data_IF_551072658829
#
_entry.id   IF_551072658829
#
_cell.length_a   1.000
_cell.length_b   1.000
_cell.length_c   1.000
_cell.angle_alpha   90.00
_cell.angle_beta   90.00
_cell.angle_gamma   90.00
#
_symmetry.space_group_name_H-M   'P 1'
#
loop_
_entity.id
_entity.type
_entity.pdbx_description
1 polymer ?
#
# COMPACT_ATOMS: atom_id res chain seq x y z
N UNK A 1 -2.67 -5.74 22.51
CA UNK A 1 -2.14 -4.42 22.56
C UNK A 1 -3.06 -4.08 20.94
N UNK A 2 -3.59 -2.70 21.34
CA UNK A 2 -4.52 -1.89 20.09
C UNK A 2 -3.31 -1.59 19.20
N UNK A 3 -3.53 -1.95 17.71
CA UNK A 3 -2.43 -1.26 17.11
C UNK A 3 -2.90 -0.14 16.50
N UNK A 4 -1.79 1.57 16.13
CA UNK A 4 -1.92 2.45 15.69
C UNK A 4 -1.51 2.89 14.49
N UNK A 5 -2.53 3.31 13.33
CA UNK A 5 -1.67 3.72 12.23
C UNK A 5 -0.29 4.68 12.66
N UNK A 6 -0.18 5.80 13.89
CA UNK A 6 0.15 6.28 13.88
C UNK A 6 1.75 5.84 14.66
N UNK A 7 2.01 4.43 15.04
CA UNK A 7 3.20 4.14 15.80
C UNK A 7 3.78 3.58 14.44
N UNK A 8 3.78 3.48 13.25
CA UNK A 8 4.35 3.52 12.14
C UNK A 8 5.87 4.57 12.19
N UNK A 9 6.92 3.84 11.75
CA UNK A 9 7.99 5.03 11.46
C UNK A 9 7.73 5.89 10.69
N UNK A 10 7.97 6.85 10.46
CA UNK A 10 8.13 8.10 9.51
C UNK A 10 9.34 8.09 8.71
N UNK A 11 9.46 7.85 7.45
CA UNK A 11 10.72 8.43 6.95
C UNK A 11 10.84 9.70 6.80
N UNK A 12 12.21 10.61 7.11
CA UNK A 12 12.45 11.87 7.33
C UNK A 12 12.97 11.84 5.92
N UNK A 13 13.23 11.36 5.02
CA UNK A 13 13.28 11.28 3.47
C UNK A 13 12.99 10.51 2.70
N UNK A 14 13.13 10.69 1.58
CA UNK A 14 12.34 9.75 0.37
C UNK A 14 12.89 8.67 0.17
N UNK A 15 14.38 8.65 0.21
CA UNK A 15 15.28 7.32 -0.42
C UNK A 15 15.77 6.67 1.26
N UNK A 16 15.43 6.72 2.50
CA UNK A 16 15.66 6.51 3.90
C UNK A 16 15.00 5.67 4.32
N UNK A 17 15.30 4.22 4.70
CA UNK A 17 14.73 3.15 5.67
C UNK A 17 14.69 3.88 7.25
N UNK A 18 13.12 4.15 8.08
CA UNK A 18 13.88 4.47 9.14
C UNK A 18 14.58 3.24 10.18
N UNK A 19 15.67 4.06 11.28
CA UNK A 19 17.04 3.39 11.55
C UNK A 19 16.75 2.28 12.58
N UNK A 20 15.23 1.96 12.86
CA UNK A 20 14.99 1.18 14.04
C UNK A 20 14.24 0.22 13.31
N UNK A 21 14.25 0.40 11.80
CA UNK A 21 13.72 -0.91 11.42
C UNK A 21 14.67 -1.86 10.84
N UNK A 22 14.87 -3.27 10.28
CA UNK A 22 15.21 -4.05 10.02
C UNK A 22 16.01 -3.60 8.08
N UNK A 23 17.35 -3.88 8.34
CA UNK A 23 18.30 -3.69 6.92
C UNK A 23 17.10 -4.52 5.92
N UNK A 24 17.02 -3.84 4.33
CA UNK A 24 16.76 -4.67 3.35
C UNK A 24 15.71 -4.45 2.50
N UNK A 25 15.28 -4.94 1.94
CA UNK A 25 14.24 -4.39 0.43
C UNK A 25 13.14 -3.91 1.25
N UNK A 26 12.62 -2.71 0.90
CA UNK A 26 11.63 -2.34 1.54
C UNK A 26 10.67 -1.72 0.03
N UNK A 27 9.33 -1.79 -0.61
CA UNK A 27 8.84 -1.81 -1.40
C UNK A 27 7.24 -1.03 -1.17
N UNK A 28 6.92 0.10 -1.56
CA UNK A 28 5.90 0.69 -1.69
C UNK A 28 4.31 -0.21 -2.16
N UNK A 29 3.55 -0.53 -1.21
CA UNK A 29 2.54 -0.77 -1.57
C UNK A 29 1.65 -0.27 -2.65
N UNK A 30 0.52 -1.02 -3.76
CA UNK A 30 0.44 -0.04 -4.40
C UNK A 30 -1.09 0.51 -3.46
N UNK A 31 -1.55 1.33 -3.74
CA UNK A 31 -2.02 2.41 -3.03
C UNK A 31 -3.75 2.12 -3.24
N UNK A 32 -4.39 1.03 -2.84
CA UNK A 32 -5.46 0.38 -2.36
C UNK A 32 -5.95 -0.35 -1.09
N UNK A 33 -7.24 -0.93 -0.88
CA UNK A 33 -7.87 -1.49 0.22
C UNK A 33 -6.36 -2.78 0.30
N UNK A 34 -6.01 -3.49 -0.56
CA UNK A 34 -5.03 -4.78 -0.43
C UNK A 34 -4.07 -4.55 0.09
N UNK A 35 -3.27 -3.38 -0.30
CA UNK A 35 -1.77 -2.51 -0.21
C UNK A 35 -2.14 -2.31 1.28
N UNK A 36 -2.93 -1.57 1.77
CA UNK A 36 -3.15 -1.58 2.89
C UNK A 36 -3.00 -2.01 4.25
N UNK A 37 -3.99 -3.54 3.45
CA UNK A 37 -4.10 -4.35 4.83
C UNK A 37 -2.79 -4.86 4.79
N UNK A 38 -2.20 -5.21 3.41
CA UNK A 38 -0.64 -5.67 3.87
C UNK A 38 0.74 -4.34 4.73
N UNK A 39 0.17 -3.31 4.39
CA UNK A 39 0.82 -2.29 5.55
C UNK A 39 0.78 -2.30 6.67
N UNK A 40 -0.70 -2.42 7.31
CA UNK A 40 -1.68 -3.15 8.36
C UNK A 40 -0.82 -4.12 9.40
N UNK A 41 -0.86 -5.33 8.01
CA UNK A 41 -0.17 -6.79 8.42
C UNK A 41 1.51 -6.61 8.67
N UNK A 42 2.32 -5.80 8.17
CA UNK A 42 3.71 -5.95 7.81
C UNK A 42 3.78 -5.72 9.65
N UNK A 43 3.51 -4.46 10.15
CA UNK A 43 3.19 -3.67 11.46
C UNK A 43 4.78 -2.85 11.00
N UNK A 44 4.73 -2.04 12.60
CA UNK A 44 5.57 -0.87 12.40
C UNK A 44 7.69 -1.44 12.70
N UNK A 45 7.38 -2.65 12.95
CA UNK A 45 8.58 -3.12 12.85
C UNK A 45 9.07 -4.04 11.66
N UNK A 46 7.95 -3.95 10.76
CA UNK A 46 8.68 -3.92 8.95
C UNK A 46 7.80 -3.03 7.80
N UNK A 47 7.07 -1.81 8.59
CA UNK A 47 6.83 -1.20 7.71
C UNK A 47 7.59 0.31 8.11
N UNK A 48 7.11 1.34 6.86
CA UNK A 48 7.04 2.65 7.44
C UNK A 48 6.80 3.44 6.61
N UNK A 49 6.22 4.56 6.88
CA UNK A 49 5.56 5.50 6.15
C UNK A 49 5.99 6.71 5.38
N UNK A 50 6.11 7.31 4.63
CA UNK A 50 6.29 8.35 3.55
C UNK A 50 5.97 9.40 3.54
N UNK A 51 5.76 10.59 3.25
CA UNK A 51 5.14 11.75 2.75
C UNK A 51 4.57 11.41 1.51
N UNK A 52 3.16 11.37 1.28
CA UNK A 52 2.73 11.45 -0.20
C UNK A 52 1.80 12.51 -0.62
N UNK A 53 1.51 13.58 -0.66
CA UNK A 53 0.78 14.48 -0.79
C UNK A 53 0.29 14.46 -2.17
N UNK A 54 -0.90 15.21 -2.91
CA UNK A 54 -1.28 15.12 -4.18
C UNK A 54 -0.46 15.62 -5.19
N UNK A 55 0.23 16.73 -4.78
CA UNK A 55 1.54 17.36 -5.39
C UNK A 55 2.94 15.95 -5.86
N UNK A 56 3.16 14.86 -5.19
CA UNK A 56 3.28 13.52 -5.44
C UNK A 56 3.21 12.99 -6.31
N UNK A 57 1.78 12.81 -6.83
CA UNK A 57 0.92 11.96 -7.47
C UNK A 57 1.15 12.52 -8.89
N UNK A 58 1.17 11.08 -9.83
CA UNK A 58 1.36 11.28 -11.00
C UNK A 58 -0.04 12.05 -11.47
N UNK A 59 -0.12 13.15 -13.16
CA UNK A 59 -1.32 13.27 -13.66
C UNK A 59 -2.69 12.30 -13.77
N UNK A 60 -3.34 12.54 -13.55
CA UNK A 60 -4.52 11.70 -13.81
C UNK A 60 -4.63 11.57 -15.38
N UNK A 61 -4.89 10.38 -16.32
CA UNK A 61 -5.35 10.44 -17.45
C UNK A 61 -6.97 10.59 -17.58
N UNK A 62 -7.66 11.72 -18.53
CA UNK A 62 -9.22 12.13 -18.44
C UNK A 62 -9.05 11.83 -19.89
N UNK A 63 -9.71 10.59 -20.08
CA UNK A 63 -10.83 10.22 -21.34
C UNK A 63 -12.08 10.75 -21.44
N UNK A 64 -12.14 11.26 -22.33
CA UNK A 64 -14.09 12.11 -22.71
C UNK A 64 -14.75 11.06 -24.00
N UNK A 65 -15.52 10.58 -23.66
CA UNK A 65 -16.18 9.56 -24.71
C UNK A 65 -16.96 8.65 -24.31
N UNK A 66 -17.67 7.99 -25.29
CA UNK A 66 -18.46 6.34 -24.81
C UNK A 66 -17.47 5.23 -24.20
N UNK A 67 -17.83 4.92 -23.02
CA UNK A 67 -17.33 3.69 -22.27
C UNK A 67 -16.74 2.81 -23.33
N UNK A 68 -16.96 2.65 -24.21
CA UNK A 68 -16.83 1.15 -24.90
C UNK A 68 -16.21 1.57 -26.14
N UNK A 69 -15.89 3.00 -26.75
CA UNK A 69 -15.15 3.35 -27.88
C UNK A 69 -13.79 3.59 -27.60
N UNK A 70 -12.60 3.80 -28.49
CA UNK A 70 -12.09 4.54 -28.41
C UNK A 70 -12.33 5.96 -28.00
N UNK A 71 -11.40 6.66 -26.73
CA UNK A 71 -11.85 8.34 -26.64
C UNK A 71 -12.14 9.14 -27.39
N UNK A 72 -12.64 10.33 -27.27
CA UNK A 72 -12.80 11.06 -28.31
C UNK A 72 -11.91 12.08 -27.92
N UNK A 73 -11.68 12.22 -26.89
CA UNK A 73 -10.74 13.43 -26.38
C UNK A 73 -9.46 12.81 -24.83
N UNK A 74 -8.48 12.84 -24.86
CA UNK A 74 -7.38 12.28 -23.94
C UNK A 74 -6.46 13.24 -23.54
N UNK A 75 -6.72 13.82 -21.90
CA UNK A 75 -5.72 14.73 -21.73
C UNK A 75 -5.00 14.85 -20.10
N UNK A 76 -4.11 15.07 -19.59
CA UNK A 76 -3.66 14.86 -18.19
C UNK A 76 -4.40 15.99 -17.71
N UNK A 77 -4.88 15.75 -16.23
CA UNK A 77 -4.87 16.95 -14.96
C UNK A 77 -4.06 16.82 -13.75
N UNK A 78 -3.35 17.42 -13.09
CA UNK A 78 -3.12 17.39 -12.28
C UNK A 78 -3.79 16.81 -11.17
N UNK A 79 -3.04 15.67 -10.04
CA UNK A 79 -3.82 15.07 -9.58
C UNK A 79 -3.83 15.91 -8.01
N UNK A 80 -5.15 16.20 -7.75
CA UNK A 80 -5.77 16.93 -6.65
C UNK A 80 -5.54 16.38 -5.40
N UNK A 81 -5.82 17.33 -4.15
CA UNK A 81 -6.02 16.74 -2.73
C UNK A 81 -7.76 16.45 -2.99
N UNK A 82 -8.72 16.59 -4.17
CA UNK A 82 -9.78 15.92 -3.64
C UNK A 82 -9.57 14.77 -4.06
N UNK A 83 -8.53 14.45 -5.05
CA UNK A 83 -8.46 12.79 -5.78
C UNK A 83 -7.94 12.11 -4.69
N UNK A 84 -7.07 12.65 -3.89
CA UNK A 84 -6.19 11.81 -2.41
C UNK A 84 -7.23 11.77 -1.46
N UNK A 85 -7.97 12.41 -1.40
CA UNK A 85 -9.17 12.59 -0.28
C UNK A 85 -10.42 10.89 -0.95
N UNK A 86 -10.65 10.95 -1.82
CA UNK A 86 -11.38 10.14 -2.54
C UNK A 86 -10.69 8.90 -2.35
N UNK A 87 -9.53 8.38 -3.54
CA UNK A 87 -8.47 7.18 -2.82
C UNK A 87 -8.58 6.89 -1.49
N UNK A 88 -8.63 7.95 -0.55
CA UNK A 88 -7.71 7.63 0.88
C UNK A 88 -9.60 6.92 1.46
N UNK A 89 -10.52 7.51 1.25
CA UNK A 89 -12.19 6.89 1.76
C UNK A 89 -12.52 5.92 0.82
N UNK A 90 -12.27 5.51 -0.15
CA UNK A 90 -12.55 4.26 -0.56
C UNK A 90 -11.19 3.18 0.39
N UNK A 91 -9.86 3.83 0.10
CA UNK A 91 -9.23 2.36 1.06
C UNK A 91 -9.41 2.11 2.29
N UNK A 92 -10.05 3.34 3.37
CA UNK A 92 -10.47 3.43 4.65
C UNK A 92 -11.48 2.90 4.42
N UNK A 93 -12.66 2.90 3.86
CA UNK A 93 -14.16 1.88 3.91
C UNK A 93 -13.99 0.53 3.24
N UNK A 94 -12.55 0.14 2.83
CA UNK A 94 -12.27 -1.44 2.67
C UNK A 94 -11.59 -1.68 3.92
N UNK A 95 -10.60 -1.29 4.96
CA UNK A 95 -10.11 -1.19 5.91
C UNK A 95 -11.07 -1.44 6.92
N UNK A 96 -12.11 -0.79 6.97
CA UNK A 96 -13.44 -0.64 7.73
C UNK A 96 -14.06 -1.80 7.92
N UNK A 97 -14.37 -2.26 6.80
CA UNK A 97 -14.73 -3.65 6.35
C UNK A 97 -14.17 -5.18 6.65
N UNK A 98 -12.76 -4.47 7.14
CA UNK A 98 -11.73 -5.41 7.18
C UNK A 98 -11.75 -5.38 8.86
N UNK A 99 -12.30 -5.05 9.63
CA UNK A 99 -12.10 -4.59 11.11
C UNK A 99 -10.82 -3.44 11.54
N UNK A 100 -10.43 -2.98 9.82
CA UNK A 100 -8.93 -2.15 10.64
C UNK A 100 -9.45 -0.51 10.42
N UNK A 101 -8.35 -0.13 11.48
CA UNK A 101 -8.41 1.74 11.79
C UNK A 101 -8.67 1.96 10.58
N UNK A 102 -9.08 3.45 10.52
CA UNK A 102 -8.88 4.34 9.08
C UNK A 102 -7.63 4.80 9.13
N UNK A 103 -6.92 4.66 7.80
CA UNK A 103 -5.30 5.16 7.96
C UNK A 103 -5.13 6.46 7.47
N UNK A 104 -4.63 7.56 8.37
CA UNK A 104 -3.80 9.04 7.65
C UNK A 104 -3.86 9.32 6.40
N UNK A 105 -4.57 10.05 5.84
CA UNK A 105 -4.62 10.70 4.63
C UNK A 105 -2.99 11.26 4.13
N UNK A 106 -2.32 11.24 3.67
CA UNK A 106 -1.34 11.77 2.45
C UNK A 106 0.15 10.75 2.84
N UNK A 107 -0.31 9.75 2.83
CA UNK A 107 0.90 8.64 3.19
C UNK A 107 1.06 7.85 2.30
N UNK A 108 2.39 7.45 1.97
CA UNK A 108 2.88 5.85 1.50
C UNK A 108 3.03 5.13 2.12
N UNK A 109 3.11 3.75 1.82
CA UNK A 109 3.48 2.95 3.04
C UNK A 109 4.66 1.95 2.20
N UNK A 110 5.24 1.73 3.00
CA UNK A 110 6.29 0.69 2.66
C UNK A 110 6.72 -0.54 3.48
N UNK A 111 6.44 -1.48 2.65
CA UNK A 111 7.10 -2.88 3.54
C UNK A 111 7.91 -3.23 2.99
N UNK A 112 8.93 -4.23 4.85
CA UNK A 112 9.59 -5.32 4.00
C UNK A 112 9.37 -5.96 2.74
N UNK A 113 10.64 -6.33 2.09
CA UNK A 113 10.23 -7.91 1.17
C UNK A 113 11.49 -8.86 1.41
N UNK A 114 11.46 -9.74 0.92
CA UNK A 114 12.67 -10.74 -0.03
C UNK A 114 13.22 -9.75 -1.62
N UNK A 115 14.31 -9.63 -1.41
CA UNK A 115 14.80 -9.24 -2.62
C UNK A 115 14.05 -10.16 -4.28
N UNK A 116 13.69 -11.36 -3.82
CA UNK A 116 12.72 -11.25 -5.01
C UNK A 116 11.60 -10.75 -5.48
N UNK A 117 11.28 -9.68 -4.36
CA UNK A 117 10.08 -8.92 -5.01
C UNK A 117 11.11 -7.74 -5.11
N UNK A 118 10.37 -6.88 -6.52
CA UNK A 118 11.09 -5.75 -6.68
C UNK A 118 10.41 -4.52 -6.52
N UNK A 119 9.12 -4.63 -6.49
CA UNK A 119 8.19 -3.87 -6.22
C UNK A 119 6.85 -4.35 -5.90
N UNK A 120 5.80 -3.13 -6.18
CA UNK A 120 4.42 -2.79 -5.11
C UNK A 120 3.88 -4.15 -5.86
N UNK A 121 3.78 -4.02 -7.61
CA UNK A 121 3.58 -5.13 -8.26
C UNK A 121 3.47 -6.05 -8.08
N UNK A 122 4.97 -6.61 -7.63
CA UNK A 122 5.08 -7.99 -7.28
C UNK A 122 4.75 -8.75 -6.20
N UNK A 123 4.62 -7.43 -5.32
CA UNK A 123 4.10 -7.71 -4.22
C UNK A 123 2.82 -8.47 -4.12
N UNK A 124 1.97 -7.30 -4.13
CA UNK A 124 0.46 -7.33 -5.00
C UNK A 124 0.03 -8.68 -5.54
N UNK A 125 0.95 -9.15 -6.29
CA UNK A 125 0.57 -9.90 -7.33
C UNK A 125 1.10 -11.51 -6.55
N UNK A 126 2.05 -11.54 -5.72
CA UNK A 126 2.19 -12.37 -4.83
C UNK A 126 1.37 -12.91 -3.77
N UNK A 127 0.88 -11.94 -3.24
CA UNK A 127 0.42 -12.22 -2.38
C UNK A 127 -1.56 -12.74 -3.13
N UNK A 128 -2.14 -11.81 -4.34
CA UNK A 128 -3.10 -11.82 -4.54
C UNK A 128 -3.09 -13.18 -5.37
N UNK A 129 -1.87 -14.02 -5.99
CA UNK A 129 -2.35 -15.38 -6.56
C UNK A 129 -2.28 -16.55 -5.75
N UNK A 130 -1.90 -15.82 -4.31
CA UNK A 130 -2.40 -16.72 -3.31
C UNK A 130 -3.85 -16.67 -2.62
N UNK A 131 -4.61 -15.84 -2.86
CA UNK A 131 -5.63 -14.99 -1.82
C UNK A 131 -6.75 -15.71 -2.57
N UNK A 132 -7.52 -16.25 -2.26
CA UNK A 132 -9.00 -16.97 -3.15
C UNK A 132 -10.39 -15.96 -2.33
N UNK A 133 -9.90 -15.43 -1.11
CA UNK A 133 -11.08 -14.39 -0.45
C UNK A 133 -10.93 -12.96 -1.41
N UNK A 134 -12.84 -12.91 -0.97
CA UNK A 134 -13.19 -11.24 -1.49
C UNK A 134 -13.92 -10.62 -0.12
N UNK A 135 -14.22 -10.82 0.68
CA UNK A 135 -14.36 -10.56 1.99
C UNK A 135 -13.16 -9.57 2.31
N UNK A 136 -13.24 -8.38 3.31
CA UNK A 136 -12.25 -7.78 3.35
C UNK A 136 -11.92 -8.48 4.98
N UNK A 137 -12.46 -9.10 5.36
CA UNK A 137 -11.76 -9.46 7.09
C UNK A 137 -11.73 -10.98 6.87
N UNK A 138 -11.70 -11.62 5.64
CA UNK A 138 -10.86 -13.08 5.42
C UNK A 138 -9.90 -12.40 4.33
N UNK A 139 -9.79 -12.19 3.38
CA UNK A 139 -8.10 -11.06 2.79
C UNK A 139 -7.40 -10.84 3.94
N UNK A 140 -7.69 -9.66 5.03
CA UNK A 140 -7.10 -9.53 6.01
C UNK A 140 -6.15 -10.82 6.81
N UNK A 141 -7.08 -11.75 7.15
CA UNK A 141 -6.73 -13.26 7.41
C UNK A 141 -5.77 -14.01 6.38
N UNK A 142 -5.78 -13.91 5.41
CA UNK A 142 -4.79 -14.45 4.10
C UNK A 142 -3.80 -13.67 4.26
N UNK A 143 -4.04 -12.36 4.05
CA UNK A 143 -2.92 -11.29 3.90
C UNK A 143 -1.39 -11.84 4.80
N UNK A 144 -2.14 -11.77 6.49
CA UNK A 144 -1.22 -11.99 7.58
C UNK A 144 -0.73 -13.34 7.63
N UNK A 145 -1.05 -14.46 7.02
CA UNK A 145 -0.26 -15.27 6.77
C UNK A 145 0.42 -15.41 5.36
N UNK A 146 -0.32 -15.25 4.47
CA UNK A 146 1.20 -14.71 3.25
C UNK A 146 2.41 -13.78 3.47
N UNK A 147 1.91 -12.59 3.78
CA UNK A 147 2.73 -12.02 4.03
C UNK A 147 4.04 -12.79 5.19
N UNK A 148 3.61 -13.24 6.22
CA UNK A 148 4.21 -13.97 6.43
C UNK A 148 5.32 -14.68 5.85
N UNK A 149 4.95 -15.80 5.16
CA UNK A 149 5.57 -16.61 4.39
C UNK A 149 6.18 -15.97 3.28
N UNK A 150 5.99 -14.43 2.90
CA UNK A 150 6.86 -13.77 1.93
C UNK A 150 8.56 -13.23 2.78
N UNK A 151 8.04 -13.07 3.89
CA UNK A 151 9.07 -12.15 5.19
C UNK A 151 9.79 -13.63 5.56
N UNK A 152 9.49 -14.57 5.42
CA UNK A 152 10.41 -15.82 5.93
C UNK A 152 11.29 -16.32 4.61
N UNK A 153 11.23 -15.55 3.77
CA UNK A 153 12.04 -15.51 2.55
C UNK A 153 13.91 -15.29 2.56
N UNK A 154 13.58 -13.49 3.81
CA UNK A 154 14.85 -13.10 4.05
C UNK A 154 15.21 -13.72 4.43
N UNK A 155 16.56 -13.88 4.00
CA UNK A 155 18.11 -14.53 4.70
C UNK A 155 17.96 -13.74 5.95
N UNK A 156 18.63 -14.76 6.99
CA UNK A 156 19.23 -14.12 8.36
C UNK A 156 19.93 -13.02 8.08
N UNK A 157 20.16 -12.14 8.63
CA UNK A 157 21.36 -10.97 8.65
C UNK A 157 22.57 -11.78 9.27
N UNK A 158 23.52 -11.67 8.37
CA UNK A 158 25.15 -12.57 8.75
C UNK A 158 25.55 -11.46 9.51
#
# INVERSE_FOLDING_TARGET
MAHYWSEYPLAETDDQVPGELPAGRYVSVIPNGHGALTAWVAGPHRCFRRPYPASAHPPVKVTRGHPGKEPEEVWFEPFTEEDLRMVNDDVNSYLAEAGVRPQPRGFEWNVLVPESIRDGEDLERALRAKNNYIEPTEVLTAIRRLYESVVRQIPPSS
#
